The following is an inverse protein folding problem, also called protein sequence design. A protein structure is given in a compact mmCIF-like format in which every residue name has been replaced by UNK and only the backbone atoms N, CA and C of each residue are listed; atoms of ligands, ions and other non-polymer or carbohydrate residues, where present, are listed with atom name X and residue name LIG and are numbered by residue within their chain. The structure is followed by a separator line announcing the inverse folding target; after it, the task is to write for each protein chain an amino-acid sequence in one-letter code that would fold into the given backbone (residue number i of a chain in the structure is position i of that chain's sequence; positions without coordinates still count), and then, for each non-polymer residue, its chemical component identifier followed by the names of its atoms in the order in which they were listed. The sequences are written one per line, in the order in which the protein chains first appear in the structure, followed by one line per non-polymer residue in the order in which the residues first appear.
data_IF_077507671526
#
_entry.id   IF_077507671526
#
_cell.length_a   1.000
_cell.length_b   1.000
_cell.length_c   1.000
_cell.angle_alpha   90.00
_cell.angle_beta   90.00
_cell.angle_gamma   90.00
#
_symmetry.space_group_name_H-M   'P 1'
#
loop_
_entity.id
_entity.type
_entity.pdbx_description
1 polymer ?
2 non-polymer ?
3 non-polymer ?
4 non-polymer ?
5 non-polymer ?
6 water ?
#
# COMPACT_ATOMS: atom_id res chain seq x y z
N UNK A 1 -17.09 -5.36 5.14
CA UNK A 1 -16.61 -5.59 6.52
C UNK A 1 -15.16 -5.12 6.60
N UNK A 2 -14.50 -5.52 7.66
CA UNK A 2 -13.15 -5.07 8.01
C UNK A 2 -12.21 -5.45 6.87
N UNK A 3 -12.24 -6.68 6.36
CA UNK A 3 -11.29 -7.09 5.28
C UNK A 3 -11.47 -6.20 4.05
N UNK A 4 -12.71 -6.00 3.63
CA UNK A 4 -12.94 -5.15 2.44
C UNK A 4 -12.43 -3.74 2.75
N UNK A 5 -12.65 -3.26 3.96
CA UNK A 5 -12.20 -1.90 4.34
C UNK A 5 -10.67 -1.76 4.11
N UNK A 6 -9.93 -2.79 4.45
CA UNK A 6 -8.46 -2.79 4.23
C UNK A 6 -8.23 -2.65 2.74
N UNK A 7 -8.94 -3.38 1.89
CA UNK A 7 -8.81 -3.24 0.41
C UNK A 7 -9.17 -1.83 -0.06
N UNK A 8 -10.25 -1.29 0.46
CA UNK A 8 -10.71 0.07 0.06
C UNK A 8 -9.60 1.06 0.42
N UNK A 9 -9.12 1.04 1.66
CA UNK A 9 -8.09 2.00 2.14
C UNK A 9 -6.85 1.84 1.27
N UNK A 10 -6.38 0.62 1.04
CA UNK A 10 -5.19 0.39 0.22
C UNK A 10 -5.36 0.90 -1.22
N UNK A 11 -6.59 0.90 -1.75
CA UNK A 11 -6.84 1.35 -3.12
C UNK A 11 -6.73 2.85 -3.28
N UNK A 12 -6.62 3.62 -2.20
CA UNK A 12 -6.34 5.08 -2.30
C UNK A 12 -5.49 5.48 -1.10
N UNK A 13 -4.41 4.73 -0.91
CA UNK A 13 -3.71 4.72 0.37
C UNK A 13 -3.11 6.09 0.71
N UNK A 14 -2.47 6.76 -0.26
CA UNK A 14 -1.79 8.04 0.07
C UNK A 14 -2.85 9.01 0.60
N UNK A 15 -4.00 9.06 -0.08
CA UNK A 15 -5.06 9.99 0.29
C UNK A 15 -5.61 9.66 1.66
N UNK A 16 -5.96 8.38 1.87
CA UNK A 16 -6.53 8.06 3.19
C UNK A 16 -5.49 8.26 4.30
N UNK A 17 -4.23 7.91 4.00
CA UNK A 17 -3.16 8.00 5.04
C UNK A 17 -3.02 9.45 5.50
N UNK A 18 -3.01 10.36 4.52
CA UNK A 18 -2.86 11.80 4.85
C UNK A 18 -4.12 12.35 5.51
N UNK A 19 -5.29 12.00 4.98
CA UNK A 19 -6.54 12.60 5.50
C UNK A 19 -6.86 12.11 6.90
N UNK A 20 -6.58 10.83 7.18
CA UNK A 20 -6.84 10.33 8.56
C UNK A 20 -5.83 10.93 9.53
N UNK A 21 -4.55 11.06 9.14
CA UNK A 21 -3.61 11.70 10.04
C UNK A 21 -4.00 13.15 10.32
N UNK A 22 -4.45 13.88 9.28
CA UNK A 22 -4.86 15.29 9.51
C UNK A 22 -6.09 15.32 10.40
N UNK A 23 -7.01 14.35 10.22
CA UNK A 23 -8.19 14.33 11.10
C UNK A 23 -7.70 14.19 12.55
N UNK A 24 -6.75 13.26 12.78
CA UNK A 24 -6.17 13.08 14.13
C UNK A 24 -5.53 14.36 14.65
N UNK A 25 -4.60 14.92 13.88
CA UNK A 25 -3.91 16.13 14.37
C UNK A 25 -4.89 17.27 14.63
N UNK A 26 -5.93 17.40 13.81
CA UNK A 26 -6.88 18.52 13.97
C UNK A 26 -7.84 18.25 15.13
N UNK A 27 -8.20 16.97 15.40
CA UNK A 27 -9.06 16.67 16.55
C UNK A 27 -8.27 16.80 17.88
N UNK A 28 -6.97 16.45 17.83
CA UNK A 28 -6.11 16.39 19.04
C UNK A 28 -4.84 17.22 18.81
N UNK A 29 -4.97 18.56 18.78
CA UNK A 29 -3.82 19.38 18.42
C UNK A 29 -2.59 19.23 19.30
N UNK A 30 -2.81 18.90 20.56
CA UNK A 30 -1.74 18.61 21.53
C UNK A 30 -0.83 17.47 21.01
N UNK A 31 -1.36 16.55 20.23
CA UNK A 31 -0.56 15.41 19.68
C UNK A 31 0.58 15.93 18.77
N UNK A 32 0.55 17.18 18.33
CA UNK A 32 1.70 17.72 17.55
C UNK A 32 2.97 17.83 18.41
N UNK A 33 2.91 17.70 19.73
CA UNK A 33 4.15 17.67 20.56
C UNK A 33 5.05 16.56 19.99
N UNK A 34 4.47 15.52 19.39
CA UNK A 34 5.22 14.35 18.86
C UNK A 34 5.71 14.61 17.43
N UNK A 35 5.27 15.73 16.81
CA UNK A 35 5.48 16.01 15.37
C UNK A 35 5.82 17.49 15.17
N UNK A 36 6.89 17.94 15.81
CA UNK A 36 7.21 19.38 15.87
C UNK A 36 7.42 19.98 14.49
N UNK A 37 7.82 19.21 13.49
CA UNK A 37 8.06 19.74 12.13
C UNK A 37 6.72 20.07 11.45
N UNK A 38 5.61 19.65 12.03
CA UNK A 38 4.24 19.87 11.43
C UNK A 38 3.50 21.05 12.04
N UNK A 39 4.10 21.75 12.99
CA UNK A 39 3.54 22.93 13.68
C UNK A 39 3.47 24.08 12.69
N UNK A 40 2.39 24.82 12.81
CA UNK A 40 2.28 26.12 12.14
C UNK A 40 1.98 26.02 10.66
N UNK A 41 1.25 24.99 10.25
CA UNK A 41 1.07 24.70 8.82
C UNK A 41 -0.33 24.14 8.57
N UNK A 42 -1.01 24.74 7.61
CA UNK A 42 -2.34 24.28 7.18
C UNK A 42 -2.23 22.91 6.55
N UNK A 43 -3.38 22.26 6.43
CA UNK A 43 -3.41 20.89 5.84
C UNK A 43 -2.75 20.91 4.45
N UNK A 44 -3.04 21.89 3.60
CA UNK A 44 -2.49 21.90 2.23
C UNK A 44 -0.95 22.07 2.30
N UNK A 45 -0.46 22.88 3.25
CA UNK A 45 0.99 23.04 3.42
C UNK A 45 1.60 21.70 3.87
N UNK A 46 0.96 21.00 4.80
CA UNK A 46 1.52 19.69 5.24
C UNK A 46 1.56 18.75 4.05
N UNK A 47 0.55 18.76 3.18
CA UNK A 47 0.48 17.83 2.01
C UNK A 47 1.49 18.19 0.93
N UNK A 48 2.20 19.32 1.12
CA UNK A 48 3.30 19.75 0.24
C UNK A 48 4.66 19.28 0.79
N UNK A 49 4.72 18.88 2.08
CA UNK A 49 5.99 18.54 2.78
C UNK A 49 6.38 17.08 2.56
N UNK A 50 7.58 16.86 2.06
CA UNK A 50 7.96 15.51 1.60
C UNK A 50 7.89 14.50 2.74
N UNK A 51 8.33 14.83 3.94
CA UNK A 51 8.34 13.78 4.96
C UNK A 51 6.91 13.53 5.43
N UNK A 52 6.05 14.53 5.39
CA UNK A 52 4.66 14.26 5.79
C UNK A 52 4.04 13.27 4.82
N UNK A 53 4.25 13.37 3.54
CA UNK A 53 3.67 12.41 2.61
C UNK A 53 4.32 11.05 2.77
N UNK A 54 5.64 11.04 2.82
CA UNK A 54 6.43 9.79 2.90
C UNK A 54 6.10 9.03 4.18
N UNK A 55 6.16 9.72 5.30
CA UNK A 55 6.00 9.09 6.64
C UNK A 55 4.55 8.64 6.77
N UNK A 56 3.58 9.48 6.46
CA UNK A 56 2.16 9.06 6.58
C UNK A 56 1.93 7.81 5.79
N UNK A 57 2.43 7.73 4.59
CA UNK A 57 2.18 6.56 3.76
C UNK A 57 2.90 5.32 4.32
N UNK A 58 4.12 5.43 4.86
CA UNK A 58 4.81 4.25 5.43
C UNK A 58 4.07 3.82 6.70
N UNK A 59 3.59 4.73 7.50
CA UNK A 59 2.81 4.40 8.71
C UNK A 59 1.59 3.61 8.27
N UNK A 60 0.84 4.12 7.33
CA UNK A 60 -0.43 3.49 6.96
C UNK A 60 -0.21 2.16 6.25
N UNK A 61 0.86 2.02 5.49
CA UNK A 61 1.20 0.75 4.85
C UNK A 61 1.35 -0.29 5.95
N UNK A 62 2.03 0.02 7.05
CA UNK A 62 2.20 -0.98 8.11
C UNK A 62 0.91 -1.13 8.87
N UNK A 63 0.15 -0.08 9.12
CA UNK A 63 -1.12 -0.20 9.85
C UNK A 63 -1.98 -1.24 9.08
N UNK A 64 -2.07 -1.12 7.76
CA UNK A 64 -2.94 -2.02 6.99
C UNK A 64 -2.42 -3.45 7.09
N UNK A 65 -1.12 -3.67 7.12
CA UNK A 65 -0.57 -5.03 7.29
C UNK A 65 -0.96 -5.55 8.67
N UNK A 66 -0.87 -4.74 9.69
CA UNK A 66 -1.25 -5.16 11.06
C UNK A 66 -2.74 -5.55 11.08
N UNK A 67 -3.58 -4.73 10.47
CA UNK A 67 -5.02 -5.03 10.40
C UNK A 67 -5.23 -6.32 9.62
N UNK A 68 -4.53 -6.49 8.50
CA UNK A 68 -4.74 -7.65 7.61
C UNK A 68 -4.27 -8.94 8.31
N UNK A 69 -3.31 -8.85 9.23
CA UNK A 69 -2.79 -10.04 9.89
C UNK A 69 -3.64 -10.35 11.12
N UNK A 70 -4.55 -9.49 11.55
CA UNK A 70 -5.38 -9.68 12.73
C UNK A 70 -6.40 -10.83 12.51
N UNK A 71 -6.84 -11.39 13.62
CA UNK A 71 -7.96 -12.36 13.68
C UNK A 71 -9.08 -11.67 14.44
N UNK A 72 -10.28 -11.56 13.87
CA UNK A 72 -11.41 -10.98 14.63
C UNK A 72 -11.01 -9.61 15.21
N UNK A 73 -10.23 -8.83 14.47
CA UNK A 73 -9.82 -7.49 14.83
C UNK A 73 -8.83 -7.48 15.98
N UNK A 74 -8.20 -8.62 16.26
CA UNK A 74 -7.18 -8.74 17.34
C UNK A 74 -5.83 -8.90 16.66
N UNK A 75 -4.93 -7.92 16.82
CA UNK A 75 -3.63 -8.00 16.14
C UNK A 75 -2.75 -9.11 16.72
N UNK A 76 -1.85 -9.54 15.88
CA UNK A 76 -0.77 -10.47 16.32
C UNK A 76 0.02 -9.86 17.44
N UNK A 77 0.45 -10.65 18.39
CA UNK A 77 1.33 -10.19 19.46
C UNK A 77 2.66 -9.74 18.86
N UNK A 78 3.12 -10.38 17.79
CA UNK A 78 4.43 -9.98 17.15
C UNK A 78 4.30 -8.55 16.60
N UNK A 79 3.15 -8.20 16.01
CA UNK A 79 2.96 -6.85 15.47
C UNK A 79 2.87 -5.87 16.63
N UNK A 80 2.18 -6.17 17.73
CA UNK A 80 2.13 -5.27 18.88
C UNK A 80 3.55 -5.05 19.43
N UNK A 81 4.35 -6.09 19.57
CA UNK A 81 5.72 -5.91 20.13
C UNK A 81 6.60 -5.09 19.16
N UNK A 82 6.45 -5.25 17.84
CA UNK A 82 7.18 -4.41 16.87
C UNK A 82 6.81 -2.94 17.12
N UNK A 83 5.53 -2.63 17.27
CA UNK A 83 5.07 -1.23 17.49
C UNK A 83 5.55 -0.69 18.84
N UNK A 84 5.67 -1.51 19.87
CA UNK A 84 6.18 -1.02 21.18
C UNK A 84 7.69 -0.76 21.06
N UNK A 85 8.42 -1.62 20.37
CA UNK A 85 9.91 -1.67 20.46
C UNK A 85 10.56 -0.72 19.45
N UNK A 86 9.83 -0.28 18.44
CA UNK A 86 10.34 0.66 17.40
C UNK A 86 10.94 1.90 18.09
N UNK A 87 12.18 2.29 17.75
CA UNK A 87 12.85 3.45 18.37
C UNK A 87 11.98 4.71 18.17
N UNK A 88 11.27 4.78 17.04
CA UNK A 88 10.41 5.92 16.64
C UNK A 88 9.29 6.12 17.66
N UNK A 89 8.93 5.04 18.36
CA UNK A 89 7.82 5.01 19.33
C UNK A 89 8.27 5.09 20.80
N UNK A 90 9.54 5.38 21.08
CA UNK A 90 10.10 5.54 22.44
C UNK A 90 9.28 6.50 23.32
N UNK A 91 8.78 7.58 22.75
CA UNK A 91 8.10 8.55 23.65
C UNK A 91 6.64 8.20 23.95
N UNK A 92 6.06 7.16 23.36
CA UNK A 92 4.58 7.08 23.26
C UNK A 92 3.99 6.25 24.38
N UNK A 93 2.71 6.49 24.61
CA UNK A 93 1.87 5.68 25.51
C UNK A 93 0.66 5.19 24.74
N UNK A 94 -0.10 4.30 25.37
CA UNK A 94 -1.27 3.74 24.64
C UNK A 94 -2.31 4.83 24.29
N UNK A 95 -2.41 5.90 25.11
CA UNK A 95 -3.36 6.97 24.83
C UNK A 95 -3.14 7.63 23.46
N UNK A 96 -1.91 7.71 22.97
CA UNK A 96 -1.61 8.27 21.64
C UNK A 96 -2.33 7.41 20.60
N UNK A 97 -2.30 6.09 20.79
CA UNK A 97 -2.95 5.14 19.86
C UNK A 97 -4.45 5.16 20.05
N UNK A 98 -4.94 5.27 21.28
CA UNK A 98 -6.41 5.32 21.47
C UNK A 98 -6.95 6.50 20.66
N UNK A 99 -6.30 7.65 20.81
CA UNK A 99 -6.72 8.90 20.13
C UNK A 99 -6.68 8.76 18.63
N UNK A 100 -5.62 8.16 18.10
CA UNK A 100 -5.58 7.90 16.66
C UNK A 100 -6.80 7.10 16.22
N UNK A 101 -7.15 6.04 16.93
CA UNK A 101 -8.23 5.18 16.41
C UNK A 101 -9.60 5.88 16.64
N UNK A 102 -9.74 6.70 17.67
CA UNK A 102 -10.99 7.50 17.81
C UNK A 102 -11.13 8.38 16.58
N UNK A 103 -10.06 9.03 16.15
CA UNK A 103 -10.12 9.92 14.99
C UNK A 103 -10.36 9.15 13.69
N UNK A 104 -9.75 7.98 13.56
CA UNK A 104 -9.96 7.12 12.37
C UNK A 104 -11.43 6.72 12.28
N UNK A 105 -12.02 6.26 13.38
CA UNK A 105 -13.43 5.80 13.36
C UNK A 105 -14.32 6.97 13.03
N UNK A 106 -14.06 8.13 13.63
CA UNK A 106 -14.91 9.32 13.37
C UNK A 106 -14.79 9.64 11.89
N UNK A 107 -13.58 9.67 11.36
CA UNK A 107 -13.37 9.88 9.93
C UNK A 107 -14.26 8.97 9.07
N UNK A 108 -14.24 7.70 9.41
CA UNK A 108 -15.00 6.69 8.63
C UNK A 108 -16.52 6.96 8.76
N UNK A 109 -16.98 7.27 9.97
CA UNK A 109 -18.43 7.55 10.18
C UNK A 109 -18.86 8.75 9.31
N UNK A 110 -17.97 9.73 9.11
CA UNK A 110 -18.30 11.01 8.48
C UNK A 110 -18.12 10.86 6.96
N UNK A 111 -17.54 9.75 6.53
CA UNK A 111 -17.26 9.54 5.10
C UNK A 111 -18.58 9.25 4.36
N UNK A 112 -18.61 9.33 3.06
CA UNK A 112 -19.91 8.91 2.45
C UNK A 112 -20.14 7.39 2.52
N UNK A 113 -19.21 6.61 3.08
CA UNK A 113 -18.94 5.22 2.61
C UNK A 113 -19.24 4.12 3.63
N UNK A 114 -19.36 2.89 3.15
CA UNK A 114 -19.89 1.80 4.00
C UNK A 114 -18.71 1.11 4.71
N UNK A 115 -17.82 1.94 5.32
CA UNK A 115 -16.78 1.35 6.19
C UNK A 115 -17.47 0.65 7.36
N UNK A 116 -16.84 -0.43 7.84
CA UNK A 116 -17.34 -1.12 9.04
C UNK A 116 -16.75 -0.45 10.27
N UNK A 117 -17.27 0.70 10.65
CA UNK A 117 -16.65 1.51 11.72
C UNK A 117 -16.58 0.72 13.02
N UNK A 118 -17.55 -0.16 13.33
CA UNK A 118 -17.55 -0.86 14.62
C UNK A 118 -16.34 -1.82 14.62
N UNK A 119 -15.99 -2.42 13.48
CA UNK A 119 -14.77 -3.30 13.44
C UNK A 119 -13.51 -2.47 13.68
N UNK A 120 -13.43 -1.28 13.07
CA UNK A 120 -12.25 -0.42 13.34
C UNK A 120 -12.15 0.02 14.79
N UNK A 121 -13.29 0.31 15.42
CA UNK A 121 -13.31 0.73 16.84
C UNK A 121 -12.78 -0.43 17.70
N UNK A 122 -13.24 -1.65 17.44
CA UNK A 122 -12.70 -2.86 18.14
C UNK A 122 -11.20 -2.99 17.90
N UNK A 123 -10.82 -2.91 16.61
CA UNK A 123 -9.39 -3.05 16.26
C UNK A 123 -8.59 -2.08 17.11
N UNK A 124 -9.01 -0.82 17.17
CA UNK A 124 -8.22 0.15 17.97
C UNK A 124 -8.17 -0.24 19.43
N UNK A 125 -9.27 -0.69 20.02
CA UNK A 125 -9.25 -1.06 21.45
C UNK A 125 -8.37 -2.30 21.62
N UNK A 126 -8.46 -3.25 20.70
CA UNK A 126 -7.69 -4.51 20.83
C UNK A 126 -6.22 -4.18 20.60
N UNK A 127 -5.90 -3.25 19.68
CA UNK A 127 -4.48 -2.90 19.48
C UNK A 127 -3.95 -2.22 20.74
N UNK A 128 -4.71 -1.34 21.36
CA UNK A 128 -4.30 -0.72 22.64
C UNK A 128 -4.04 -1.78 23.71
N UNK A 129 -4.93 -2.78 23.83
CA UNK A 129 -4.77 -3.88 24.81
C UNK A 129 -3.47 -4.63 24.52
N UNK A 130 -3.22 -4.92 23.25
CA UNK A 130 -2.01 -5.66 22.83
C UNK A 130 -0.76 -4.83 23.08
N UNK A 131 -0.80 -3.52 22.84
CA UNK A 131 0.36 -2.67 23.08
C UNK A 131 0.67 -2.65 24.59
N UNK A 132 -0.35 -2.56 25.43
CA UNK A 132 -0.17 -2.57 26.91
C UNK A 132 0.45 -3.93 27.33
N UNK A 133 -0.08 -5.04 26.80
CA UNK A 133 0.47 -6.37 27.16
C UNK A 133 1.92 -6.45 26.72
N UNK A 134 2.27 -5.85 25.59
CA UNK A 134 3.67 -5.88 25.06
C UNK A 134 4.56 -4.81 25.70
N UNK A 135 4.08 -4.09 26.73
CA UNK A 135 4.92 -3.23 27.54
C UNK A 135 4.81 -1.73 27.31
N UNK A 136 3.94 -1.25 26.43
CA UNK A 136 3.74 0.19 26.35
C UNK A 136 2.99 0.72 27.58
N UNK A 137 3.44 1.84 28.12
CA UNK A 137 2.83 2.48 29.30
C UNK A 137 1.56 3.21 28.85
N UNK B 1 10.46 -15.46 1.65
CA UNK B 1 9.82 -16.07 0.49
C UNK B 1 8.77 -15.12 -0.08
N UNK B 2 7.84 -15.63 -0.86
CA UNK B 2 6.84 -14.86 -1.59
C UNK B 2 6.01 -14.04 -0.62
N UNK B 3 5.50 -14.61 0.45
CA UNK B 3 4.61 -13.88 1.34
C UNK B 3 5.36 -12.76 2.02
N UNK B 4 6.63 -12.95 2.41
CA UNK B 4 7.35 -11.84 3.08
C UNK B 4 7.64 -10.77 2.01
N UNK B 5 7.88 -11.19 0.78
CA UNK B 5 8.17 -10.20 -0.31
C UNK B 5 6.94 -9.29 -0.46
N UNK B 6 5.76 -9.87 -0.43
CA UNK B 6 4.54 -9.01 -0.56
C UNK B 6 4.51 -8.04 0.63
N UNK B 7 4.86 -8.43 1.85
CA UNK B 7 4.93 -7.56 3.05
C UNK B 7 5.99 -6.48 2.80
N UNK B 8 7.15 -6.82 2.29
CA UNK B 8 8.27 -5.88 2.04
C UNK B 8 7.79 -4.82 1.03
N UNK B 9 7.24 -5.27 -0.06
CA UNK B 9 6.79 -4.37 -1.15
C UNK B 9 5.69 -3.50 -0.58
N UNK B 10 4.66 -4.06 0.06
CA UNK B 10 3.56 -3.23 0.62
C UNK B 10 4.09 -2.20 1.62
N UNK B 11 5.16 -2.52 2.31
CA UNK B 11 5.64 -1.65 3.37
C UNK B 11 6.16 -0.32 2.85
N UNK B 12 6.69 -0.37 1.61
CA UNK B 12 7.11 0.88 0.95
C UNK B 12 6.58 0.91 -0.47
N UNK B 13 5.25 0.79 -0.56
CA UNK B 13 4.62 0.47 -1.86
C UNK B 13 4.91 1.54 -2.92
N UNK B 14 4.81 2.82 -2.53
CA UNK B 14 4.99 3.96 -3.47
C UNK B 14 6.39 3.87 -4.11
N UNK B 15 7.42 3.61 -3.30
CA UNK B 15 8.81 3.60 -3.78
C UNK B 15 9.05 2.43 -4.72
N UNK B 16 8.64 1.23 -4.27
CA UNK B 16 8.84 0.05 -5.12
C UNK B 16 8.04 0.18 -6.42
N UNK B 17 6.79 0.68 -6.30
CA UNK B 17 5.92 0.77 -7.50
C UNK B 17 6.62 1.65 -8.56
N UNK B 18 7.10 2.84 -8.14
CA UNK B 18 7.75 3.76 -9.09
C UNK B 18 8.99 3.11 -9.68
N UNK B 19 9.81 2.50 -8.83
CA UNK B 19 11.14 2.05 -9.30
C UNK B 19 10.98 0.84 -10.23
N UNK B 20 10.02 -0.06 -9.95
CA UNK B 20 9.84 -1.22 -10.85
C UNK B 20 9.24 -0.76 -12.18
N UNK B 21 8.26 0.14 -12.14
CA UNK B 21 7.66 0.62 -13.40
C UNK B 21 8.73 1.32 -14.25
N UNK B 22 9.56 2.17 -13.62
CA UNK B 22 10.62 2.84 -14.41
C UNK B 22 11.55 1.77 -14.99
N UNK B 23 11.90 0.74 -14.19
CA UNK B 23 12.78 -0.31 -14.74
C UNK B 23 12.14 -0.92 -16.00
N UNK B 24 10.84 -1.21 -15.88
CA UNK B 24 10.08 -1.75 -17.03
C UNK B 24 10.12 -0.78 -18.21
N UNK B 25 9.78 0.48 -17.99
CA UNK B 25 9.71 1.40 -19.15
C UNK B 25 11.08 1.60 -19.78
N UNK B 26 12.11 1.64 -18.99
CA UNK B 26 13.48 1.87 -19.53
C UNK B 26 13.95 0.58 -20.25
N UNK B 27 13.59 -0.62 -19.78
CA UNK B 27 14.03 -1.87 -20.46
C UNK B 27 13.29 -2.04 -21.80
N UNK B 28 12.04 -1.66 -21.80
CA UNK B 28 11.13 -1.86 -22.95
C UNK B 28 10.54 -0.53 -23.38
N UNK B 29 11.31 0.37 -24.00
CA UNK B 29 10.82 1.72 -24.23
C UNK B 29 9.57 1.82 -25.11
N UNK B 30 9.37 0.86 -26.03
CA UNK B 30 8.17 0.91 -26.89
C UNK B 30 6.93 0.78 -26.01
N UNK B 31 7.04 0.19 -24.81
CA UNK B 31 5.89 0.06 -23.87
C UNK B 31 5.40 1.44 -23.45
N UNK B 32 6.21 2.48 -23.61
CA UNK B 32 5.76 3.83 -23.17
C UNK B 32 4.65 4.45 -24.05
N UNK B 33 4.40 3.88 -25.25
CA UNK B 33 3.28 4.26 -26.16
C UNK B 33 1.91 4.08 -25.48
N UNK B 34 1.82 3.14 -24.53
CA UNK B 34 0.61 2.93 -23.70
C UNK B 34 0.40 4.03 -22.68
N UNK B 35 1.40 4.92 -22.49
CA UNK B 35 1.37 5.95 -21.44
C UNK B 35 1.86 7.27 -22.07
N UNK B 36 1.02 7.86 -22.91
CA UNK B 36 1.44 8.99 -23.76
C UNK B 36 1.79 10.19 -22.87
N UNK B 37 1.20 10.32 -21.67
CA UNK B 37 1.50 11.43 -20.70
C UNK B 37 2.94 11.31 -20.19
N UNK B 38 3.56 10.15 -20.37
CA UNK B 38 4.90 9.94 -19.77
C UNK B 38 6.03 10.08 -20.80
N UNK B 39 5.69 10.17 -22.06
CA UNK B 39 6.68 10.29 -23.17
C UNK B 39 7.49 11.58 -23.04
N UNK B 40 8.80 11.46 -23.26
CA UNK B 40 9.72 12.62 -23.35
C UNK B 40 10.09 13.22 -22.00
N UNK B 41 9.98 12.42 -20.94
CA UNK B 41 10.23 12.80 -19.55
C UNK B 41 11.22 11.83 -18.92
N UNK B 42 12.18 12.40 -18.28
CA UNK B 42 13.16 11.67 -17.48
C UNK B 42 12.47 10.97 -16.29
N UNK B 43 13.21 10.09 -15.63
CA UNK B 43 12.69 9.42 -14.43
C UNK B 43 12.30 10.47 -13.37
N UNK B 44 13.12 11.49 -13.16
CA UNK B 44 12.82 12.47 -12.09
C UNK B 44 11.68 13.42 -12.54
N UNK B 45 11.48 13.72 -13.83
CA UNK B 45 10.31 14.52 -14.25
C UNK B 45 9.06 13.65 -14.01
N UNK B 46 9.17 12.34 -14.25
CA UNK B 46 7.97 11.46 -14.01
C UNK B 46 7.64 11.41 -12.52
N UNK B 47 8.62 11.26 -11.65
CA UNK B 47 8.37 11.21 -10.20
C UNK B 47 7.70 12.50 -9.70
N UNK B 48 7.75 13.60 -10.45
CA UNK B 48 7.18 14.90 -10.00
C UNK B 48 5.71 15.03 -10.46
N UNK B 49 5.22 14.14 -11.30
CA UNK B 49 3.83 14.19 -11.83
C UNK B 49 2.87 13.47 -10.89
N UNK B 50 1.78 14.14 -10.50
CA UNK B 50 0.88 13.57 -9.47
C UNK B 50 0.41 12.20 -9.95
N UNK B 51 0.04 12.09 -11.23
CA UNK B 51 -0.67 10.89 -11.70
C UNK B 51 0.37 9.77 -11.78
N UNK B 52 1.66 10.04 -11.98
CA UNK B 52 2.66 8.96 -12.10
C UNK B 52 2.75 8.22 -10.76
N UNK B 53 2.92 8.91 -9.66
CA UNK B 53 2.98 8.26 -8.34
C UNK B 53 1.66 7.62 -7.99
N UNK B 54 0.52 8.35 -8.13
CA UNK B 54 -0.82 7.85 -7.73
C UNK B 54 -1.14 6.58 -8.51
N UNK B 55 -0.95 6.63 -9.82
CA UNK B 55 -1.24 5.53 -10.78
C UNK B 55 -0.37 4.33 -10.44
N UNK B 56 0.96 4.50 -10.47
CA UNK B 56 1.93 3.40 -10.23
C UNK B 56 1.55 2.74 -8.91
N UNK B 57 1.23 3.51 -7.88
CA UNK B 57 0.96 2.84 -6.59
C UNK B 57 -0.32 2.01 -6.73
N UNK B 58 -1.35 2.54 -7.39
CA UNK B 58 -2.61 1.80 -7.45
C UNK B 58 -2.45 0.51 -8.27
N UNK B 59 -1.65 0.52 -9.34
CA UNK B 59 -1.30 -0.68 -10.11
C UNK B 59 -0.67 -1.70 -9.16
N UNK B 60 0.37 -1.28 -8.44
CA UNK B 60 1.20 -2.20 -7.61
C UNK B 60 0.39 -2.67 -6.40
N UNK B 61 -0.53 -1.87 -5.90
CA UNK B 61 -1.45 -2.33 -4.84
C UNK B 61 -2.31 -3.49 -5.38
N UNK B 62 -2.90 -3.35 -6.57
CA UNK B 62 -3.70 -4.46 -7.11
C UNK B 62 -2.80 -5.66 -7.37
N UNK B 63 -1.61 -5.45 -7.86
CA UNK B 63 -0.66 -6.55 -8.13
C UNK B 63 -0.41 -7.29 -6.80
N UNK B 64 -0.25 -6.59 -5.69
CA UNK B 64 0.00 -7.23 -4.40
C UNK B 64 -1.24 -7.97 -3.91
N UNK B 65 -2.45 -7.46 -4.19
CA UNK B 65 -3.68 -8.17 -3.84
C UNK B 65 -3.75 -9.48 -4.63
N UNK B 66 -3.46 -9.46 -5.90
CA UNK B 66 -3.51 -10.67 -6.74
C UNK B 66 -2.44 -11.64 -6.23
N UNK B 67 -1.22 -11.17 -5.96
CA UNK B 67 -0.16 -12.06 -5.47
C UNK B 67 -0.61 -12.66 -4.13
N UNK B 68 -1.15 -11.89 -3.21
CA UNK B 68 -1.54 -12.40 -1.88
C UNK B 68 -2.66 -13.44 -2.00
N UNK B 69 -3.54 -13.32 -2.97
CA UNK B 69 -4.65 -14.27 -3.13
C UNK B 69 -4.23 -15.50 -3.92
N UNK B 70 -3.05 -15.52 -4.47
CA UNK B 70 -2.56 -16.65 -5.26
C UNK B 70 -2.32 -17.87 -4.34
N UNK B 71 -2.39 -19.05 -4.91
CA UNK B 71 -1.97 -20.30 -4.23
C UNK B 71 -0.76 -20.84 -4.98
N UNK B 72 0.36 -21.05 -4.27
CA UNK B 72 1.57 -21.63 -4.90
C UNK B 72 1.93 -20.79 -6.15
N UNK B 73 1.81 -19.47 -6.02
CA UNK B 73 2.17 -18.52 -7.09
C UNK B 73 1.28 -18.67 -8.34
N UNK B 74 0.09 -19.25 -8.18
CA UNK B 74 -0.90 -19.35 -9.26
C UNK B 74 -2.03 -18.42 -8.90
N UNK B 75 -2.27 -17.37 -9.73
CA UNK B 75 -3.31 -16.39 -9.41
C UNK B 75 -4.69 -17.01 -9.64
N UNK B 76 -5.63 -16.45 -8.90
CA UNK B 76 -7.05 -16.78 -9.12
C UNK B 76 -7.47 -16.41 -10.54
N UNK B 77 -8.27 -17.23 -11.17
CA UNK B 77 -8.84 -16.98 -12.50
C UNK B 77 -9.70 -15.72 -12.40
N UNK B 78 -10.37 -15.50 -11.29
CA UNK B 78 -11.23 -14.30 -11.14
C UNK B 78 -10.40 -13.02 -11.19
N UNK B 79 -9.21 -13.07 -10.59
CA UNK B 79 -8.30 -11.90 -10.58
C UNK B 79 -7.76 -11.71 -11.98
N UNK B 80 -7.36 -12.76 -12.70
CA UNK B 80 -6.96 -12.64 -14.11
C UNK B 80 -8.08 -11.98 -14.89
N UNK B 81 -9.29 -12.44 -14.74
CA UNK B 81 -10.39 -11.87 -15.53
C UNK B 81 -10.59 -10.38 -15.19
N UNK B 82 -10.43 -9.96 -13.94
CA UNK B 82 -10.51 -8.51 -13.62
C UNK B 82 -9.52 -7.77 -14.50
N UNK B 83 -8.31 -8.26 -14.57
CA UNK B 83 -7.25 -7.59 -15.33
C UNK B 83 -7.56 -7.59 -16.82
N UNK B 84 -8.18 -8.61 -17.34
CA UNK B 84 -8.56 -8.68 -18.78
C UNK B 84 -9.71 -7.69 -19.08
N UNK B 85 -10.65 -7.56 -18.16
CA UNK B 85 -11.92 -6.85 -18.45
C UNK B 85 -11.83 -5.36 -18.08
N UNK B 86 -10.79 -4.95 -17.36
CA UNK B 86 -10.57 -3.49 -17.06
C UNK B 86 -10.51 -2.72 -18.36
N UNK B 87 -11.32 -1.65 -18.43
CA UNK B 87 -11.39 -0.76 -19.62
C UNK B 87 -9.98 -0.27 -19.99
N UNK B 88 -9.19 0.03 -18.95
CA UNK B 88 -7.85 0.63 -19.13
C UNK B 88 -6.90 -0.41 -19.76
N UNK B 89 -7.23 -1.71 -19.75
CA UNK B 89 -6.43 -2.76 -20.42
C UNK B 89 -6.96 -3.17 -21.78
N UNK B 90 -7.90 -2.42 -22.39
CA UNK B 90 -8.52 -2.72 -23.70
C UNK B 90 -7.46 -3.04 -24.75
N UNK B 91 -6.41 -2.28 -24.86
CA UNK B 91 -5.51 -2.58 -26.03
C UNK B 91 -4.59 -3.77 -25.81
N UNK B 92 -4.56 -4.35 -24.62
CA UNK B 92 -3.31 -5.04 -24.20
C UNK B 92 -3.29 -6.51 -24.62
N UNK B 93 -2.10 -7.07 -24.70
CA UNK B 93 -1.87 -8.48 -24.94
C UNK B 93 -1.00 -9.04 -23.81
N UNK B 94 -0.92 -10.35 -23.75
CA UNK B 94 -0.21 -10.95 -22.58
C UNK B 94 1.29 -10.58 -22.62
N UNK B 95 1.84 -10.32 -23.80
CA UNK B 95 3.23 -9.83 -23.93
C UNK B 95 3.57 -8.62 -23.09
N UNK B 96 2.60 -7.73 -22.96
CA UNK B 96 2.78 -6.52 -22.13
C UNK B 96 3.08 -6.94 -20.69
N UNK B 97 2.31 -7.92 -20.19
CA UNK B 97 2.44 -8.43 -18.80
C UNK B 97 3.74 -9.24 -18.69
N UNK B 98 4.03 -10.07 -19.68
CA UNK B 98 5.27 -10.91 -19.66
C UNK B 98 6.47 -9.96 -19.47
N UNK B 99 6.50 -8.85 -20.19
CA UNK B 99 7.66 -7.92 -20.11
C UNK B 99 7.70 -7.23 -18.77
N UNK B 100 6.56 -6.84 -18.21
CA UNK B 100 6.52 -6.25 -16.85
C UNK B 100 7.20 -7.21 -15.86
N UNK B 101 6.82 -8.49 -15.88
CA UNK B 101 7.34 -9.47 -14.91
C UNK B 101 8.82 -9.75 -15.17
N UNK B 102 9.26 -9.75 -16.41
CA UNK B 102 10.70 -9.89 -16.69
C UNK B 102 11.43 -8.76 -15.97
N UNK B 103 10.96 -7.54 -16.14
CA UNK B 103 11.57 -6.36 -15.54
C UNK B 103 11.53 -6.45 -14.02
N UNK B 104 10.41 -6.87 -13.45
CA UNK B 104 10.27 -6.95 -11.99
C UNK B 104 11.28 -7.97 -11.43
N UNK B 105 11.42 -9.13 -12.08
CA UNK B 105 12.33 -10.20 -11.61
C UNK B 105 13.78 -9.65 -11.70
N UNK B 106 14.12 -8.96 -12.79
CA UNK B 106 15.48 -8.41 -12.98
C UNK B 106 15.75 -7.35 -11.90
N UNK B 107 14.75 -6.54 -11.59
CA UNK B 107 14.86 -5.53 -10.51
C UNK B 107 15.18 -6.23 -9.20
N UNK B 108 14.43 -7.28 -8.88
CA UNK B 108 14.66 -7.95 -7.61
C UNK B 108 16.07 -8.59 -7.58
N UNK B 109 16.49 -9.21 -8.67
CA UNK B 109 17.80 -9.90 -8.78
C UNK B 109 18.93 -8.86 -8.56
N UNK B 110 18.75 -7.64 -9.02
CA UNK B 110 19.78 -6.59 -8.94
C UNK B 110 19.71 -5.84 -7.62
N UNK B 111 18.67 -5.99 -6.83
CA UNK B 111 18.50 -5.20 -5.58
C UNK B 111 19.54 -5.71 -4.57
N UNK B 112 19.74 -5.07 -3.45
CA UNK B 112 20.70 -5.76 -2.53
C UNK B 112 20.03 -6.88 -1.77
N UNK B 113 18.80 -7.26 -2.12
CA UNK B 113 17.84 -7.76 -1.09
C UNK B 113 17.39 -9.20 -1.38
N UNK B 114 16.92 -9.85 -0.33
CA UNK B 114 16.60 -11.29 -0.31
C UNK B 114 15.19 -11.58 -0.85
N UNK B 115 14.79 -10.93 -1.95
CA UNK B 115 13.54 -11.27 -2.63
C UNK B 115 13.65 -12.68 -3.20
N UNK B 116 12.52 -13.36 -3.18
CA UNK B 116 12.37 -14.72 -3.75
C UNK B 116 12.09 -14.56 -5.24
N UNK B 117 13.11 -14.21 -5.99
CA UNK B 117 12.95 -13.89 -7.42
C UNK B 117 12.36 -15.07 -8.18
N UNK B 118 12.69 -16.29 -7.81
CA UNK B 118 12.16 -17.46 -8.56
C UNK B 118 10.64 -17.52 -8.38
N UNK B 119 10.13 -17.21 -7.19
CA UNK B 119 8.66 -17.24 -6.97
C UNK B 119 8.01 -16.16 -7.83
N UNK B 120 8.60 -14.97 -7.89
CA UNK B 120 8.01 -13.90 -8.72
C UNK B 120 8.07 -14.26 -10.21
N UNK B 121 9.10 -14.94 -10.66
CA UNK B 121 9.19 -15.41 -12.04
C UNK B 121 8.02 -16.36 -12.32
N UNK B 122 7.81 -17.36 -11.45
CA UNK B 122 6.71 -18.34 -11.58
C UNK B 122 5.39 -17.57 -11.61
N UNK B 123 5.21 -16.66 -10.67
CA UNK B 123 3.98 -15.87 -10.54
C UNK B 123 3.70 -15.17 -11.87
N UNK B 124 4.71 -14.52 -12.41
CA UNK B 124 4.50 -13.81 -13.68
C UNK B 124 4.10 -14.77 -14.81
N UNK B 125 4.75 -15.92 -14.92
CA UNK B 125 4.42 -16.91 -15.97
C UNK B 125 2.99 -17.41 -15.78
N UNK B 126 2.62 -17.66 -14.54
CA UNK B 126 1.29 -18.18 -14.22
C UNK B 126 0.22 -17.09 -14.41
N UNK B 127 0.57 -15.83 -14.15
CA UNK B 127 -0.39 -14.73 -14.45
C UNK B 127 -0.57 -14.61 -15.95
N UNK B 128 0.50 -14.67 -16.72
CA UNK B 128 0.39 -14.64 -18.22
C UNK B 128 -0.56 -15.77 -18.66
N UNK B 129 -0.33 -16.96 -18.16
CA UNK B 129 -1.19 -18.11 -18.55
C UNK B 129 -2.67 -17.81 -18.21
N UNK B 130 -2.88 -17.36 -16.99
CA UNK B 130 -4.21 -17.06 -16.45
C UNK B 130 -4.88 -15.98 -17.30
N UNK B 131 -4.13 -14.96 -17.71
CA UNK B 131 -4.69 -13.90 -18.55
C UNK B 131 -5.16 -14.49 -19.87
N UNK B 132 -4.40 -15.35 -20.48
CA UNK B 132 -4.78 -16.04 -21.72
C UNK B 132 -6.07 -16.83 -21.49
N UNK B 133 -6.12 -17.59 -20.40
CA UNK B 133 -7.33 -18.42 -20.12
C UNK B 133 -8.54 -17.54 -19.90
N UNK B 134 -8.34 -16.34 -19.39
CA UNK B 134 -9.45 -15.40 -19.13
C UNK B 134 -9.75 -14.56 -20.38
N UNK B 135 -9.09 -14.79 -21.50
CA UNK B 135 -9.50 -14.21 -22.80
C UNK B 135 -8.60 -13.12 -23.31
N UNK B 136 -7.50 -12.79 -22.66
CA UNK B 136 -6.56 -11.84 -23.28
C UNK B 136 -5.80 -12.49 -24.45
N UNK B 137 -5.64 -11.76 -25.54
CA UNK B 137 -4.85 -12.18 -26.71
C UNK B 137 -3.36 -12.09 -26.42
#
# INVERSE_FOLDING_TARGET
GFKQDIATLRGDLRTYAQDIFLAFLNKYPDEKRNFKNYVGKSDQELKSMAKFGDHTEKVFNLMMEVADRATDCVPLASDASTLVQMKQHSGLTTGNFEKLFVALVEYMRASGQSFDSQSWDRFGKNLVSALSSAGMK
GFKQDIATLRGDLRTYAQDIFLAFLNKYPDEKRNFKNYVGKSDQELKSMAKFGDHTEKVFNLMMEVADRATDCVPLASDASTLVQMKQHSGLTTGNFEKLFVALVEYMRASGQSFDSQSWDRFGKNLVSALSSAGMK
#
